data_IF_760315987865
#
_entry.id   IF_760315987865
#
_cell.length_a   1.000
_cell.length_b   1.000
_cell.length_c   1.000
_cell.angle_alpha   90.00
_cell.angle_beta   90.00
_cell.angle_gamma   90.00
#
_symmetry.space_group_name_H-M   'P 1'
#
loop_
_entity.id
_entity.type
_entity.pdbx_description
1 polymer ?
#
# COMPACT_ATOMS: atom_id res chain seq x y z
N UNK A 1 14.47 -11.12 5.54
CA UNK A 1 13.61 -10.22 4.64
C UNK A 1 12.42 -10.27 4.77
N UNK A 2 11.35 -9.44 4.71
CA UNK A 2 9.63 -9.51 4.25
C UNK A 2 9.45 -9.36 3.25
N UNK A 3 8.75 -10.69 2.30
CA UNK A 3 8.37 -10.26 1.13
C UNK A 3 7.68 -9.69 1.10
N UNK A 4 7.31 -8.77 -0.17
CA UNK A 4 6.53 -7.82 -0.52
C UNK A 4 5.16 -8.01 -0.68
N UNK A 5 4.92 -9.78 -1.10
CA UNK A 5 3.94 -10.54 -0.67
C UNK A 5 3.24 -10.24 0.78
N UNK A 6 4.20 -10.36 1.34
CA UNK A 6 3.96 -11.20 3.21
C UNK A 6 3.52 -9.40 3.99
N UNK A 7 4.14 -8.56 3.58
CA UNK A 7 4.20 -6.99 3.65
C UNK A 7 2.40 -6.80 3.07
N UNK A 8 2.35 -6.49 1.85
CA UNK A 8 1.25 -6.58 1.40
C UNK A 8 -0.03 -7.28 1.89
N UNK A 9 -0.19 -8.59 2.25
CA UNK A 9 -1.11 -9.30 3.08
C UNK A 9 -1.10 -8.67 4.85
N UNK A 10 -0.33 -7.88 4.79
CA UNK A 10 -0.06 -7.53 6.59
C UNK A 10 -0.93 -6.14 6.35
N UNK A 11 -0.50 -5.22 5.41
CA UNK A 11 -1.40 -4.10 5.30
C UNK A 11 -2.51 -4.38 4.72
N UNK A 12 -3.16 -5.47 3.90
CA UNK A 12 -4.56 -5.40 3.41
C UNK A 12 -5.49 -6.45 4.66
N UNK A 13 -4.65 -7.19 5.90
CA UNK A 13 -5.50 -7.57 7.20
C UNK A 13 -5.47 -6.12 7.95
N UNK A 14 -5.04 -4.54 8.10
CA UNK A 14 -4.95 -3.68 8.91
C UNK A 14 -6.06 -3.11 8.37
N UNK A 15 -6.42 -2.64 6.71
CA UNK A 15 -7.38 -2.29 6.14
C UNK A 15 -8.49 -3.33 6.45
N UNK A 16 -8.67 -4.53 6.51
CA UNK A 16 -9.92 -5.38 6.71
C UNK A 16 -10.23 -4.74 8.51
N UNK A 17 -9.47 -5.07 9.16
CA UNK A 17 -9.55 -4.68 10.43
C UNK A 17 -10.11 -2.89 11.19
N UNK A 18 -10.06 -2.24 10.14
CA UNK A 18 -10.59 -0.83 10.21
C UNK A 18 -11.84 -0.54 10.05
N UNK A 19 -12.51 -1.76 9.30
CA UNK A 19 -13.99 -1.95 8.65
C UNK A 19 -13.79 -0.61 7.62
N UNK A 20 -13.12 0.35 7.17
CA UNK A 20 -13.02 1.25 6.04
C UNK A 20 -13.09 0.50 4.76
N UNK A 21 -13.86 1.42 4.11
CA UNK A 21 -13.56 1.02 2.70
C UNK A 21 -12.60 1.94 2.31
N UNK A 22 -12.16 1.61 0.41
CA UNK A 22 -11.01 2.61 -0.26
C UNK A 22 -11.49 3.70 0.19
N UNK A 23 -12.69 4.13 -0.62
CA UNK A 23 -13.41 5.24 -0.39
C UNK A 23 -13.56 6.47 0.59
N UNK A 24 -13.23 5.91 1.85
CA UNK A 24 -13.89 6.26 3.13
C UNK A 24 -12.46 6.88 3.76
N UNK A 25 -11.09 6.26 3.85
CA UNK A 25 -10.08 6.18 3.45
C UNK A 25 -9.31 7.16 2.50
N UNK A 26 -9.85 6.98 1.75
CA UNK A 26 -9.32 8.23 0.54
C UNK A 26 -10.19 9.39 0.78
N UNK A 27 -11.45 9.64 1.48
CA UNK A 27 -11.69 10.64 1.62
C UNK A 27 -11.41 11.45 2.89
N UNK A 28 -10.71 11.16 4.06
CA UNK A 28 -10.39 11.24 5.22
C UNK A 28 -8.92 11.39 5.03
N UNK A 29 -8.03 10.84 3.98
CA UNK A 29 -6.78 11.51 3.68
C UNK A 29 -6.32 12.56 2.42
N UNK A 30 -7.99 13.18 1.83
CA UNK A 30 -7.80 13.69 0.76
C UNK A 30 -7.51 12.81 -0.53
N UNK A 31 -7.40 11.97 -0.63
CA UNK A 31 -6.78 11.40 -1.91
C UNK A 31 -7.69 10.13 -2.59
N UNK A 32 -7.50 9.66 -3.75
CA UNK A 32 -8.38 8.67 -4.39
C UNK A 32 -8.33 7.59 -3.87
N UNK A 33 -9.49 6.78 -3.98
CA UNK A 33 -9.70 5.66 -3.80
C UNK A 33 -8.89 4.45 -4.38
N UNK A 34 -7.93 4.85 -5.85
CA UNK A 34 -7.47 3.77 -6.33
C UNK A 34 -5.95 4.05 -6.06
N UNK A 35 -5.58 5.16 -5.35
CA UNK A 35 -4.20 5.68 -4.75
C UNK A 35 -3.74 5.30 -3.60
N UNK A 36 -4.96 5.63 -2.63
CA UNK A 36 -4.70 4.55 -1.22
C UNK A 36 -4.94 2.92 -1.91
N UNK A 37 -5.76 2.47 -2.47
CA UNK A 37 -5.46 1.03 -2.66
C UNK A 37 -4.26 0.80 -3.35
N UNK A 38 -3.63 1.19 -4.39
CA UNK A 38 -1.76 1.15 -4.12
C UNK A 38 -1.32 1.27 -3.20
N UNK A 39 -1.15 1.76 -2.33
CA UNK A 39 -0.23 2.29 -1.07
C UNK A 39 -0.37 0.71 -0.24
N UNK A 40 -1.86 0.59 -0.65
CA UNK A 40 -1.89 -0.59 0.76
C UNK A 40 -1.18 -2.28 -0.03
N UNK A 41 -1.23 -1.88 -1.94
CA UNK A 41 -0.61 -3.05 -2.89
C UNK A 41 1.17 -2.64 -2.81
N UNK A 42 1.58 -2.17 -2.13
CA UNK A 42 2.87 -1.40 -2.44
C UNK A 42 2.94 -1.31 -4.13
N UNK A 43 2.18 -0.16 -4.70
CA UNK A 43 2.63 -0.25 -5.97
C UNK A 43 2.34 1.62 -5.96
N UNK A 44 2.41 1.90 -5.11
CA UNK A 44 2.55 3.45 -4.82
C UNK A 44 3.48 3.73 -3.53
N UNK A 45 4.01 4.67 -3.42
CA UNK A 45 4.92 4.97 -2.36
C UNK A 45 4.04 6.13 -1.42
N UNK A 46 4.16 5.57 0.15
CA UNK A 46 3.18 6.66 0.89
C UNK A 46 4.49 8.43 1.17
N UNK A 47 4.25 9.61 0.56
CA UNK A 47 4.52 10.77 1.21
C UNK A 47 4.89 10.81 2.66
N UNK A 48 6.28 11.21 2.89
CA UNK A 48 6.05 11.43 4.25
C UNK A 48 5.08 12.49 4.82
N UNK A 49 4.44 13.70 4.14
CA UNK A 49 3.14 14.40 4.41
C UNK A 49 2.01 13.59 4.56
N UNK A 50 1.74 12.82 4.36
CA UNK A 50 0.70 11.74 4.21
C UNK A 50 0.68 11.12 5.35
N UNK A 51 1.83 10.43 6.21
CA UNK A 51 2.04 9.83 6.98
C UNK A 51 0.65 10.13 8.32
N UNK A 52 0.66 11.08 8.49
CA UNK A 52 -0.30 11.42 9.45
C UNK A 52 -1.64 11.61 9.44
N UNK A 53 -1.85 11.26 8.12
CA UNK A 53 -3.43 11.86 7.95
C UNK A 53 -3.64 10.19 7.41
N UNK A 54 -2.72 9.44 7.32
CA UNK A 54 -2.70 7.68 7.04
C UNK A 54 -2.80 7.12 8.44
N UNK A 55 -2.41 7.35 9.72
CA UNK A 55 -2.56 7.45 10.68
C UNK A 55 -3.87 7.53 11.19
N UNK A 56 -4.52 8.86 11.47
CA UNK A 56 -5.52 9.63 11.28
C UNK A 56 -6.56 8.34 10.71
N UNK A 57 -6.48 8.08 9.63
CA UNK A 57 -7.96 7.23 8.76
C UNK A 57 -7.34 5.57 9.27
N UNK A 58 -5.91 5.19 9.58
CA UNK A 58 -6.01 3.91 10.25
C UNK A 58 -5.06 4.30 11.23
N UNK A 59 -6.08 4.42 12.17
CA UNK A 59 -5.29 4.30 13.51
C UNK A 59 -4.13 2.80 14.10
N UNK A 60 -4.71 1.73 13.28
CA UNK A 60 -4.12 0.24 13.94
C UNK A 60 -2.86 0.28 13.10
N UNK A 61 -2.05 1.22 12.24
CA UNK A 61 -0.72 1.15 11.66
C UNK A 61 0.18 0.88 11.91
N UNK A 62 0.70 -0.04 12.36
CA UNK A 62 2.38 0.04 13.27
C UNK A 62 3.33 1.05 12.08
N UNK A 63 4.15 1.29 13.18
CA UNK A 63 5.45 2.17 12.83
C UNK A 63 6.18 1.40 11.33
N UNK A 64 6.45 0.22 11.66
CA UNK A 64 7.31 -0.28 10.41
C UNK A 64 6.80 -0.88 9.66
N UNK A 65 5.16 -0.98 9.10
CA UNK A 65 4.78 -1.12 8.06
C UNK A 65 4.71 0.61 6.92
N UNK A 66 4.60 1.52 8.18
CA UNK A 66 4.71 3.10 7.81
C UNK A 66 5.65 3.58 6.94
N UNK A 67 6.87 2.72 7.87
CA UNK A 67 8.07 2.75 7.22
C UNK A 67 8.81 2.03 5.63
N UNK A 68 7.68 0.94 5.91
CA UNK A 68 8.00 0.11 4.44
C UNK A 68 7.20 0.79 3.41
N UNK A 69 6.34 1.37 3.83
CA UNK A 69 5.56 2.21 2.81
C UNK A 69 5.96 3.16 2.22
N UNK A 70 6.84 4.15 2.85
CA UNK A 70 7.71 4.79 2.46
C UNK A 70 9.07 4.49 1.61
N UNK A 71 9.64 3.34 1.52
CA UNK A 71 10.45 3.05 0.51
C UNK A 71 9.63 2.58 -0.60
N UNK A 72 10.66 3.42 -1.72
CA UNK A 72 10.16 3.31 -3.24
C UNK A 72 9.77 1.78 -3.21
N UNK A 73 8.09 1.44 -4.12
CA UNK A 73 8.08 0.06 -4.02
C UNK A 73 8.76 -0.29 -5.08
N UNK A 74 9.07 -2.08 -5.24
CA UNK A 74 9.89 -2.65 -6.08
C UNK A 74 8.73 -3.33 -6.93
N UNK A 75 8.91 -2.10 -8.29
CA UNK A 75 8.00 -2.83 -9.74
C UNK A 75 9.05 -3.54 -10.22
N UNK A 76 9.59 -4.49 -9.75
CA UNK A 76 10.53 -5.37 -10.88
C UNK A 76 9.64 -6.94 -11.34
N UNK A 77 10.58 -7.46 -11.99
CA UNK A 77 10.14 -8.48 -12.83
C UNK A 77 9.50 -9.43 -12.15
N UNK A 78 8.42 -10.16 -12.51
CA UNK A 78 8.09 -11.54 -11.63
C UNK A 78 8.50 -12.56 -12.64
N UNK A 79 9.22 -13.56 -12.65
CA UNK A 79 9.90 -14.28 -13.35
C UNK A 79 8.65 -15.81 -13.54
N UNK A 80 7.63 -15.58 -12.99
CA UNK A 80 6.39 -16.60 -13.06
C UNK A 80 5.48 -16.13 -13.79
N UNK A 81 5.43 -14.90 -13.89
CA UNK A 81 4.69 -14.19 -15.20
C UNK A 81 5.18 -14.10 -16.66
N UNK A 82 3.82 -14.71 -17.69
CA UNK A 82 4.17 -15.56 -19.14
C UNK A 82 4.81 -14.17 -19.37
N UNK A 83 5.62 -14.54 -19.90
CA UNK A 83 6.41 -13.41 -20.74
C UNK A 83 6.68 -13.79 -22.37
N UNK A 84 5.70 -13.13 -22.61
CA UNK A 84 5.27 -12.36 -23.83
C UNK A 84 6.53 -12.00 -24.64
N UNK A 85 7.39 -12.57 -25.19
CA UNK A 85 8.77 -11.73 -25.75
C UNK A 85 8.32 -10.94 -27.08
N UNK A 86 6.99 -10.47 -27.42
CA UNK A 86 6.87 -9.13 -28.12
C UNK A 86 5.94 -8.11 -27.52
N UNK A 87 6.26 -8.20 -26.22
CA UNK A 87 5.83 -6.75 -25.31
C UNK A 87 7.02 -6.51 -25.00
N UNK A 88 7.20 -5.48 -25.35
CA UNK A 88 8.33 -4.14 -24.64
C UNK A 88 8.10 -3.76 -23.30
#
# INVERSE_FOLDING_TARGET
MATKASLVSRLLGLKERSGKTWSQIGREMGLTNVYVAQLFRRQAQLKPHAVDSLRSAVPQMPDDLIHEMMKPPMRSYDPSLIQEPAVY
#
